data_IF_099479732500
#
_entry.id   IF_099479732500
#
_cell.length_a   1.000
_cell.length_b   1.000
_cell.length_c   1.000
_cell.angle_alpha   90.00
_cell.angle_beta   90.00
_cell.angle_gamma   90.00
#
_symmetry.space_group_name_H-M   'P 1'
#
loop_
_entity.id
_entity.type
_entity.pdbx_description
1 polymer ?
#
# COMPACT_ATOMS: atom_id res chain seq x y z
N UNK A 1 21.14 5.37 -17.70
CA UNK A 1 20.61 4.56 -16.32
C UNK A 1 21.21 3.79 -15.95
N UNK A 2 21.25 3.39 -14.57
CA UNK A 2 22.00 2.82 -13.78
C UNK A 2 20.67 1.78 -13.52
N UNK A 3 21.06 0.14 -13.70
CA UNK A 3 20.55 -1.44 -13.37
C UNK A 3 19.41 -0.94 -12.41
N UNK A 4 19.92 -0.56 -11.15
CA UNK A 4 18.89 -0.36 -9.83
C UNK A 4 18.07 0.64 -10.34
N UNK A 5 18.32 1.96 -10.67
CA UNK A 5 16.94 3.22 -11.22
C UNK A 5 16.09 2.35 -12.38
N UNK A 6 16.90 1.16 -12.94
CA UNK A 6 15.67 0.58 -14.27
C UNK A 6 14.75 -0.42 -13.30
N UNK A 7 15.71 -1.14 -12.51
CA UNK A 7 14.39 -2.34 -12.10
C UNK A 7 14.13 -0.97 -10.70
N UNK A 8 14.36 -0.31 -10.28
CA UNK A 8 13.09 0.49 -9.50
C UNK A 8 12.11 1.36 -10.28
N UNK A 9 12.05 1.57 -10.81
CA UNK A 9 11.13 2.12 -12.27
C UNK A 9 10.30 1.13 -12.68
N UNK A 10 10.51 -0.23 -12.60
CA UNK A 10 9.99 -1.29 -13.09
C UNK A 10 9.14 -1.48 -11.45
N UNK A 11 9.21 -1.36 -10.26
CA UNK A 11 8.67 -1.56 -9.16
C UNK A 11 7.89 -0.35 -9.42
N UNK A 12 8.05 0.40 -9.36
CA UNK A 12 7.29 1.85 -9.49
C UNK A 12 6.10 1.72 -10.31
N UNK A 13 6.06 1.28 -11.38
CA UNK A 13 5.13 1.02 -12.23
C UNK A 13 3.96 -0.43 -12.07
N UNK A 14 4.63 -1.31 -11.37
CA UNK A 14 3.80 -2.10 -10.89
C UNK A 14 3.23 -1.73 -9.13
N UNK A 15 3.23 -0.48 -8.94
CA UNK A 15 2.78 0.20 -7.65
C UNK A 15 1.61 1.02 -8.67
N UNK A 16 1.92 1.29 -9.33
CA UNK A 16 1.12 2.59 -10.38
C UNK A 16 -0.22 1.17 -11.02
N UNK A 17 0.33 0.23 -11.65
CA UNK A 17 -0.58 -0.62 -11.82
C UNK A 17 -1.36 -1.23 -10.88
N UNK A 18 -1.17 -1.39 -9.43
CA UNK A 18 -1.76 -1.96 -8.58
C UNK A 18 -2.94 -0.94 -8.36
N UNK A 19 -2.52 -0.05 -8.00
CA UNK A 19 -3.32 1.37 -7.64
C UNK A 19 -4.67 1.67 -8.77
N UNK A 20 -4.15 1.05 -10.20
CA UNK A 20 -4.62 1.22 -10.82
C UNK A 20 -6.09 0.14 -10.78
N UNK A 21 -5.73 -1.25 -10.19
CA UNK A 21 -6.61 -2.57 -9.97
C UNK A 21 -7.90 -1.70 -8.70
N UNK A 22 -6.69 -1.81 -8.22
CA UNK A 22 -7.52 -1.59 -6.07
C UNK A 22 -8.84 -0.52 -6.65
N UNK A 23 -8.22 0.71 -7.24
CA UNK A 23 -9.33 1.89 -7.94
C UNK A 23 -10.40 1.05 -8.78
N UNK A 24 -10.17 0.37 -10.04
CA UNK A 24 -11.25 -0.08 -10.94
C UNK A 24 -12.23 -1.12 -10.22
N UNK A 25 -11.39 -1.75 -9.25
CA UNK A 25 -12.43 -2.86 -8.24
C UNK A 25 -12.61 -2.34 -7.38
N UNK A 26 -12.68 -1.13 -7.02
CA UNK A 26 -12.95 -0.64 -5.82
C UNK A 26 -12.53 -1.48 -4.40
N UNK A 27 -11.36 -1.93 -4.03
CA UNK A 27 -10.98 -2.45 -3.26
C UNK A 27 -10.32 -1.36 -2.16
N UNK A 28 -9.32 -0.60 -2.78
CA UNK A 28 -8.52 0.35 -2.10
C UNK A 28 -9.18 0.72 -1.03
N UNK A 29 -10.60 1.19 -1.01
CA UNK A 29 -11.51 2.17 0.11
C UNK A 29 -12.72 1.13 0.19
N UNK A 30 -12.37 0.00 0.20
CA UNK A 30 -13.95 -0.89 0.85
C UNK A 30 -13.84 -0.96 2.31
N UNK A 31 -15.40 -0.33 2.24
CA UNK A 31 -15.97 -0.05 3.71
C UNK A 31 -16.92 -1.36 4.37
N UNK A 32 -17.08 -2.31 3.22
CA UNK A 32 -17.76 -3.18 4.19
C UNK A 32 -17.06 -3.81 5.23
N UNK A 33 -18.47 -3.91 6.80
CA UNK A 33 -18.09 -4.58 7.46
C UNK A 33 -19.62 -4.82 8.28
N UNK A 34 -19.06 -6.65 7.83
CA UNK A 34 -20.34 -7.12 8.33
C UNK A 34 -21.16 -7.34 6.86
N UNK A 35 -22.25 -7.37 7.37
CA UNK A 35 -23.30 -7.30 6.05
C UNK A 35 -23.69 -5.50 5.54
N UNK A 36 -22.92 -4.98 6.06
CA UNK A 36 -23.41 -3.93 6.18
C UNK A 36 -22.51 -2.63 4.90
N UNK A 37 -22.97 -2.64 4.01
CA UNK A 37 -22.13 -1.51 2.86
C UNK A 37 -22.11 -0.48 2.85
N UNK A 38 -21.22 0.47 4.12
CA UNK A 38 -21.57 1.96 4.24
C UNK A 38 -20.98 2.64 2.63
N UNK A 39 -22.01 2.96 1.62
CA UNK A 39 -22.04 3.73 0.60
C UNK A 39 -21.57 5.09 1.15
N UNK A 40 -20.88 5.53 1.63
CA UNK A 40 -20.78 7.23 1.45
C UNK A 40 -20.33 7.79 0.20
N UNK A 41 -20.80 8.96 -0.14
CA UNK A 41 -20.78 9.54 -1.44
C UNK A 41 -19.26 10.58 -1.61
N UNK A 42 -18.86 10.54 -0.56
CA UNK A 42 -17.81 11.14 -0.28
C UNK A 42 -16.00 10.47 -0.83
N UNK A 43 -16.30 9.13 -0.65
CA UNK A 43 -15.32 7.99 -0.88
C UNK A 43 -14.71 8.45 -1.93
N UNK A 44 -15.86 8.44 -3.44
CA UNK A 44 -15.39 8.53 -4.12
C UNK A 44 -14.72 9.64 -5.35
N UNK A 45 -14.45 10.46 -4.47
CA UNK A 45 -13.98 11.69 -3.94
C UNK A 45 -12.69 11.60 -3.34
N UNK A 46 -12.39 10.96 -2.26
CA UNK A 46 -11.33 10.49 -1.69
C UNK A 46 -10.56 9.72 -2.46
N UNK A 47 -11.23 8.17 -3.14
CA UNK A 47 -10.64 7.44 -3.88
C UNK A 47 -9.71 8.09 -4.93
N UNK A 48 -10.48 8.81 -5.70
CA UNK A 48 -10.03 9.78 -7.12
C UNK A 48 -8.80 10.55 -6.57
N UNK A 49 -8.97 11.02 -5.65
CA UNK A 49 -7.93 12.38 -4.81
C UNK A 49 -6.63 11.14 -4.36
N UNK A 50 -6.47 10.28 -3.96
CA UNK A 50 -5.69 9.16 -3.54
C UNK A 50 -5.01 8.90 -4.71
N UNK A 51 -5.82 8.49 -5.31
CA UNK A 51 -5.28 7.21 -7.27
C UNK A 51 -4.22 8.68 -7.39
N UNK A 52 -4.86 9.72 -7.55
CA UNK A 52 -4.03 11.19 -8.43
C UNK A 52 -2.76 11.93 -7.29
N UNK A 53 -3.17 11.66 -6.21
CA UNK A 53 -2.29 12.06 -5.34
C UNK A 53 -0.10 10.99 -5.10
N UNK A 54 -0.65 9.87 -5.26
CA UNK A 54 0.17 8.55 -5.28
C UNK A 54 0.62 8.31 -6.78
N UNK A 55 -0.16 8.89 -7.81
CA UNK A 55 0.20 8.56 -9.66
C UNK A 55 1.04 10.06 -9.36
N UNK A 56 0.83 11.62 -9.12
CA UNK A 56 1.96 12.19 -9.22
C UNK A 56 2.85 11.88 -8.41
N UNK A 57 3.09 11.65 -7.18
CA UNK A 57 4.26 11.03 -6.30
C UNK A 57 5.08 10.18 -6.89
N UNK A 58 4.40 9.21 -7.18
CA UNK A 58 5.04 7.85 -7.94
C UNK A 58 5.75 8.90 -9.32
N UNK A 59 5.02 9.22 -10.11
CA UNK A 59 5.39 9.74 -11.60
C UNK A 59 6.21 10.77 -11.30
N UNK A 60 6.66 11.77 -9.93
CA UNK A 60 7.51 12.46 -9.62
C UNK A 60 8.95 11.88 -9.73
N UNK A 61 9.10 11.06 -9.28
CA UNK A 61 10.36 10.12 -9.27
C UNK A 61 11.26 9.57 -9.69
N UNK A 62 10.01 9.71 -11.66
CA UNK A 62 10.92 9.53 -12.83
C UNK A 62 11.65 10.92 -13.34
N UNK A 63 11.26 12.01 -12.51
CA UNK A 63 12.32 13.17 -13.28
C UNK A 63 12.95 13.40 -12.59
N UNK A 64 13.09 12.91 -11.29
CA UNK A 64 14.40 13.22 -10.18
C UNK A 64 15.46 12.26 -10.13
N UNK A 65 16.50 12.87 -10.27
CA UNK A 65 17.70 12.39 -10.29
C UNK A 65 18.40 12.03 -9.23
N UNK A 66 17.78 12.47 -7.57
CA UNK A 66 19.04 11.99 -6.67
C UNK A 66 17.97 11.27 -5.69
N UNK A 67 18.61 10.46 -5.38
CA UNK A 67 18.21 9.29 -5.06
C UNK A 67 17.61 9.61 -3.57
N UNK A 68 18.20 10.65 -2.86
CA UNK A 68 17.45 11.17 -1.47
C UNK A 68 16.11 11.60 -1.41
N UNK A 69 15.91 12.43 -2.22
CA UNK A 69 14.44 12.64 -2.93
C UNK A 69 13.93 11.97 -3.24
N UNK A 70 14.10 10.49 -4.48
CA UNK A 70 13.25 9.82 -4.62
C UNK A 70 12.60 8.89 -3.40
N UNK A 71 13.70 8.11 -2.84
CA UNK A 71 13.31 7.87 -0.91
C UNK A 71 12.33 8.83 -0.22
N UNK A 72 12.54 10.24 -0.41
CA UNK A 72 11.33 10.79 0.26
C UNK A 72 10.19 10.93 -0.18
N UNK A 73 10.31 10.95 -1.62
CA UNK A 73 8.73 10.85 -1.90
C UNK A 73 8.55 9.71 -1.87
N UNK A 74 8.47 8.38 -2.17
CA UNK A 74 8.10 7.04 -1.81
C UNK A 74 7.80 6.95 -0.81
N UNK A 75 8.78 7.36 0.65
CA UNK A 75 8.17 7.71 1.83
C UNK A 75 6.81 8.06 1.84
N UNK A 76 7.19 9.10 1.49
CA UNK A 76 5.31 9.65 1.72
C UNK A 76 4.39 9.39 1.09
N UNK A 77 4.71 8.71 -0.09
CA UNK A 77 3.23 8.15 -1.12
C UNK A 77 2.83 7.11 0.01
N UNK A 78 3.80 6.16 0.56
CA UNK A 78 3.68 5.32 1.84
C UNK A 78 3.03 5.48 3.35
N UNK A 79 3.61 6.46 3.39
CA UNK A 79 2.92 6.54 4.85
C UNK A 79 1.45 7.34 4.36
N UNK A 80 1.05 7.78 3.42
CA UNK A 80 -0.13 8.37 2.78
C UNK A 80 -1.00 7.30 2.85
N UNK A 81 -0.63 6.15 2.17
CA UNK A 81 -0.91 4.83 1.50
C UNK A 81 -1.47 4.11 3.22
N UNK A 82 -0.25 4.65 4.32
CA UNK A 82 -0.83 3.45 5.16
C UNK A 82 -1.48 4.13 6.35
N UNK A 83 -1.71 5.72 5.75
CA UNK A 83 -2.93 6.43 6.38
C UNK A 83 -4.23 6.01 6.10
N UNK A 84 -4.23 5.84 5.03
CA UNK A 84 -5.51 5.16 4.54
C UNK A 84 -6.10 3.85 5.25
N UNK A 85 -4.90 2.54 4.72
CA UNK A 85 -4.97 1.55 5.26
C UNK A 85 -5.64 1.66 6.90
N UNK A 86 -4.74 2.32 7.77
CA UNK A 86 -5.17 2.35 9.08
C UNK A 86 -6.53 2.39 9.11
N UNK A 87 -6.84 4.23 8.66
CA UNK A 87 -8.12 4.94 9.28
C UNK A 87 -9.27 5.17 8.30
N UNK A 88 -8.97 4.98 7.29
CA UNK A 88 -10.28 5.04 6.02
C UNK A 88 -10.88 3.38 5.78
N UNK A 89 -9.67 2.07 5.89
CA UNK A 89 -9.79 1.28 5.18
C UNK A 89 -10.43 0.25 6.18
N UNK A 90 -12.03 -0.05 5.94
CA UNK A 90 -12.52 -1.24 6.24
C UNK A 90 -12.02 -2.57 5.57
N UNK A 91 -13.15 -3.35 5.57
CA UNK A 91 -13.05 -5.01 4.59
C UNK A 91 -12.48 -6.51 5.65
N UNK A 92 -12.10 -6.18 6.69
CA UNK A 92 -11.18 -7.07 7.33
C UNK A 92 -12.36 -7.85 8.52
N UNK A 93 -13.44 -7.14 8.56
CA UNK A 93 -14.33 -7.73 9.28
C UNK A 93 -16.03 -7.94 8.79
N UNK A 94 -16.31 -8.90 7.28
CA UNK A 94 -17.21 -9.17 6.85
C UNK A 94 -17.76 -10.60 7.16
N UNK A 95 -18.89 -10.97 7.35
CA UNK A 95 -19.26 -11.98 7.52
C UNK A 95 -19.72 -12.54 8.74
N UNK A 96 -20.32 -13.51 8.87
CA UNK A 96 -20.32 -14.46 10.39
C UNK A 96 -19.13 -15.02 11.52
N UNK A 97 -19.44 -14.00 12.45
CA UNK A 97 -17.52 -13.74 12.93
C UNK A 97 -16.82 -12.60 12.73
N UNK A 98 -17.29 -12.12 12.12
CA UNK A 98 -15.50 -11.67 11.47
C UNK A 98 -14.80 -11.81 10.95
N UNK A 99 -15.10 -12.48 9.90
CA UNK A 99 -13.62 -12.59 9.51
C UNK A 99 -13.24 -11.52 8.28
N UNK A 100 -12.14 -11.59 7.83
CA UNK A 100 -11.71 -10.69 6.29
C UNK A 100 -12.03 -11.60 5.39
N UNK A 101 -12.13 -10.30 4.53
CA UNK A 101 -12.35 -10.34 2.63
C UNK A 101 -10.96 -10.73 2.48
N UNK A 102 -10.61 -12.11 1.90
CA UNK A 102 -9.57 -12.90 1.88
C UNK A 102 -9.15 -11.90 0.28
N UNK A 103 -10.11 -11.37 -0.73
CA UNK A 103 -9.34 -10.71 -1.62
C UNK A 103 -8.98 -9.48 -1.32
N UNK A 104 -9.49 -8.46 -0.66
CA UNK A 104 -9.35 -7.03 0.17
C UNK A 104 -8.24 -7.35 1.01
N UNK A 105 -8.07 -8.53 1.80
CA UNK A 105 -7.01 -8.64 2.91
C UNK A 105 -5.57 -9.26 1.71
N UNK A 106 -5.48 -9.80 0.46
CA UNK A 106 -4.45 -10.01 -0.45
C UNK A 106 -3.84 -8.98 -1.06
N UNK A 107 -5.01 -8.44 -1.66
CA UNK A 107 -4.42 -7.10 -2.32
C UNK A 107 -4.12 -6.03 -1.38
N UNK A 108 -4.43 -5.58 -0.12
CA UNK A 108 -3.83 -4.66 0.46
C UNK A 108 -2.14 -5.63 1.02
N UNK A 109 -1.96 -6.83 1.15
CA UNK A 109 -0.41 -7.78 2.12
C UNK A 109 0.15 -6.87 0.67
N UNK A 110 -0.27 -7.50 -0.83
CA UNK A 110 0.30 -7.60 -2.17
C UNK A 110 0.92 -5.62 -1.90
N UNK A 111 -0.10 -4.84 -1.57
CA UNK A 111 0.24 -3.50 -2.03
C UNK A 111 1.18 -3.12 -1.07
N UNK A 112 1.13 -3.64 0.06
CA UNK A 112 2.22 -2.53 1.25
C UNK A 112 3.73 -3.72 0.97
N UNK A 113 3.61 -5.14 0.88
CA UNK A 113 5.23 -5.78 0.22
C UNK A 113 5.44 -5.09 -1.00
N UNK A 114 4.92 -4.55 -1.57
CA UNK A 114 5.50 -3.93 -2.99
C UNK A 114 6.16 -2.26 -3.16
N UNK A 115 5.40 -1.85 -1.80
CA UNK A 115 6.22 -0.29 -1.15
C UNK A 115 7.40 -0.49 -0.53
N UNK A 116 7.31 -1.34 0.80
CA UNK A 116 8.21 -2.10 1.21
C UNK A 116 9.62 -2.50 0.60
N UNK A 117 9.02 -3.76 -0.46
CA UNK A 117 10.05 -4.00 -1.37
C UNK A 117 11.05 -2.49 -2.25
N UNK A 118 10.50 -1.58 -2.81
CA UNK A 118 10.94 -0.51 -3.91
C UNK A 118 11.47 0.10 -2.91
N UNK A 119 11.07 0.50 -1.41
CA UNK A 119 12.24 1.31 -0.26
C UNK A 119 13.46 0.62 0.04
N UNK A 120 12.81 -0.96 -0.12
CA UNK A 120 14.33 -1.86 0.44
C UNK A 120 15.48 -1.46 -0.92
N UNK A 121 15.35 -1.69 -1.97
CA UNK A 121 15.81 -1.17 -3.53
C UNK A 121 16.61 -0.23 -2.94
N UNK A 122 16.54 0.76 -2.25
CA UNK A 122 17.30 2.10 -2.23
C UNK A 122 18.45 1.31 -1.28
N UNK A 123 18.40 0.50 -0.45
CA UNK A 123 19.40 0.28 -0.03
C UNK A 123 20.47 -1.08 -0.60
N UNK A 124 20.35 -1.50 -1.23
CA UNK A 124 20.78 -2.42 -1.98
C UNK A 124 22.01 -2.52 -2.70
N UNK A 125 22.58 -1.21 -3.02
CA UNK A 125 23.36 -0.92 -4.05
C UNK A 125 24.75 -1.39 -3.74
N UNK A 126 25.16 -1.64 -2.87
CA UNK A 126 26.49 -2.45 -2.92
C UNK A 126 26.33 -3.86 -1.88
N UNK A 127 25.41 -4.62 -1.93
CA UNK A 127 25.02 -5.90 -0.77
C UNK A 127 25.42 -6.77 -1.38
N UNK A 128 26.10 -7.88 -0.55
CA UNK A 128 26.37 -9.15 -0.95
C UNK A 128 25.22 -9.98 -1.05
N UNK A 129 25.01 -11.32 -1.89
CA UNK A 129 24.44 -11.88 -1.95
C UNK A 129 23.70 -12.30 -0.79
N UNK A 130 23.91 -12.38 0.67
CA UNK A 130 23.35 -12.90 1.58
C UNK A 130 22.40 -11.55 2.19
N UNK A 131 22.80 -10.59 1.95
CA UNK A 131 21.72 -9.47 2.06
C UNK A 131 20.91 -8.91 1.55
N UNK A 132 21.04 -9.49 -0.08
CA UNK A 132 19.88 -9.38 -0.51
C UNK A 132 18.89 -10.28 -0.83
N UNK A 133 19.39 -11.65 -0.16
CA UNK A 133 17.90 -12.16 0.71
C UNK A 133 17.26 -11.69 1.51
N UNK A 134 17.94 -11.11 2.34
CA UNK A 134 17.24 -10.64 3.59
C UNK A 134 16.61 -9.24 3.18
N UNK A 135 16.67 -8.29 1.80
CA UNK A 135 16.03 -7.26 1.20
C UNK A 135 14.37 -7.90 1.20
N UNK A 136 14.46 -8.89 0.14
CA UNK A 136 13.28 -9.61 -0.30
C UNK A 136 13.00 -10.27 1.08
N UNK A 137 13.00 -10.98 1.67
CA UNK A 137 12.22 -11.65 3.20
C UNK A 137 11.85 -10.59 4.32
N UNK A 138 12.43 -9.52 4.07
CA UNK A 138 12.07 -8.54 5.08
C UNK A 138 11.05 -7.53 4.84
N UNK A 139 10.22 -6.67 3.52
CA UNK A 139 9.89 -6.13 3.33
C UNK A 139 8.27 -7.63 3.12
N UNK A 140 8.40 -8.71 3.29
CA UNK A 140 7.49 -9.90 2.73
C UNK A 140 7.24 -9.83 4.39
N UNK A 141 7.81 -10.40 5.49
CA UNK A 141 7.44 -10.57 6.83
C UNK A 141 7.03 -9.10 7.41
N UNK A 142 6.89 -7.81 7.10
CA UNK A 142 6.93 -6.78 7.71
C UNK A 142 5.30 -6.59 7.26
N UNK A 143 5.59 -7.12 5.59
CA UNK A 143 3.62 -6.53 5.28
C UNK A 143 3.03 -7.22 6.05
N UNK A 144 3.64 -8.90 6.15
CA UNK A 144 2.43 -10.16 6.69
C UNK A 144 2.53 -9.05 8.39
N UNK A 145 3.24 -8.92 9.31
CA UNK A 145 2.75 -8.49 10.27
C UNK A 145 2.10 -7.04 10.23
N UNK A 146 2.28 -6.12 9.55
CA UNK A 146 1.23 -5.14 9.68
C UNK A 146 0.12 -5.46 9.12
N UNK A 147 -0.25 -6.57 8.28
CA UNK A 147 -1.73 -7.07 7.93
C UNK A 147 -1.92 -7.79 9.18
N UNK A 148 -1.33 -8.57 9.86
CA UNK A 148 -2.07 -9.08 11.37
C UNK A 148 -2.15 -7.92 12.33
N UNK A 149 -1.34 -7.16 12.20
CA UNK A 149 -2.08 -6.15 13.07
C UNK A 149 -3.38 -5.56 13.06
N UNK A 150 -3.10 -4.90 11.62
CA UNK A 150 -4.32 -4.49 10.88
C UNK A 150 -5.96 -5.64 11.15
N UNK A 151 -5.67 -6.77 10.72
CA UNK A 151 -6.94 -7.35 10.80
C UNK A 151 -7.33 -7.60 12.33
N UNK A 152 -6.54 -7.61 13.38
CA UNK A 152 -6.85 -8.28 14.66
C UNK A 152 -7.20 -6.87 15.47
N UNK A 153 -6.57 -5.85 15.49
CA UNK A 153 -6.59 -4.54 16.15
C UNK A 153 -7.81 -3.56 15.85
N UNK A 154 -7.39 -3.30 14.05
CA UNK A 154 -8.22 -2.37 13.44
C UNK A 154 -9.06 -2.39 12.08
N UNK A 155 -9.70 -3.90 12.63
CA UNK A 155 -10.21 -4.29 11.37
C UNK A 155 -11.30 -3.62 10.74
N UNK A 156 -12.11 -2.82 11.72
CA UNK A 156 -12.51 -1.83 11.46
C UNK A 156 -12.07 -0.51 11.12
N UNK A 157 -12.19 0.65 10.31
CA UNK A 157 -11.74 1.86 10.11
C UNK A 157 -12.15 2.98 11.34
N UNK A 158 -10.58 3.67 11.90
CA UNK A 158 -10.95 4.17 12.72
C UNK A 158 -12.09 5.02 13.18
N UNK A 159 -12.28 5.86 11.79
CA UNK A 159 -13.38 7.19 12.18
C UNK A 159 -14.54 6.13 12.69
N UNK A 160 -14.93 5.03 12.66
CA UNK A 160 -16.25 4.30 13.11
C UNK A 160 -15.77 4.36 14.61
N UNK A 161 -14.65 4.65 15.29
CA UNK A 161 -14.67 4.35 16.81
C UNK A 161 -15.31 5.58 17.90
N UNK A 162 -15.83 6.58 17.04
CA UNK A 162 -16.07 8.23 17.32
C UNK A 162 -17.59 8.65 17.08
N UNK A 163 -18.22 7.35 16.64
CA UNK A 163 -19.65 7.41 16.32
C UNK A 163 -20.22 6.46 17.59
#
# INVERSE_FOLDING_TARGET
>A
MNRIELNQNKWAILIVFWIVLGYVFSIDFSQNVGCISYITPDLEIYRASFALISFSLIGSTFFVHSKHYRIGIFAIEFILYLTILFILKGGYMVGFGGAPDEAVYLYDWIAVTLRFYNLSLFISNRQTPKVKWLLIALPIILSLALMQIKAKFLAMPIYFLNL
#
